data_IF_918895515024
#
_entry.id   IF_918895515024
#
_cell.length_a   1.000
_cell.length_b   1.000
_cell.length_c   1.000
_cell.angle_alpha   90.00
_cell.angle_beta   90.00
_cell.angle_gamma   90.00
#
_symmetry.space_group_name_H-M   'P 1'
#
loop_
_entity.id
_entity.type
_entity.pdbx_description
1 polymer ?
#
# COMPACT_ATOMS: atom_id res chain seq x y z
N UNK A 1 23.86 -12.52 -28.73
CA UNK A 1 22.51 -13.28 -28.54
C UNK A 1 21.61 -13.38 -27.51
N UNK A 2 20.25 -13.96 -27.14
CA UNK A 2 19.20 -14.51 -26.23
C UNK A 2 19.03 -15.58 -27.11
N UNK A 3 18.77 -16.35 -25.72
CA UNK A 3 18.12 -17.54 -25.97
C UNK A 3 16.89 -17.49 -26.65
N UNK A 4 15.99 -18.05 -27.33
CA UNK A 4 14.39 -17.70 -27.83
C UNK A 4 13.52 -18.31 -26.81
N UNK A 5 14.10 -19.58 -25.74
CA UNK A 5 13.27 -20.49 -24.57
C UNK A 5 13.54 -19.87 -23.45
N UNK A 6 14.55 -19.20 -23.20
CA UNK A 6 14.56 -18.61 -21.54
C UNK A 6 15.40 -17.42 -21.40
N UNK A 7 15.63 -16.74 -22.57
CA UNK A 7 15.94 -15.55 -22.33
C UNK A 7 17.32 -15.00 -22.20
N UNK A 8 18.37 -15.91 -21.73
CA UNK A 8 19.89 -16.17 -21.54
C UNK A 8 20.60 -15.40 -22.21
N UNK A 9 21.53 -14.80 -22.33
CA UNK A 9 22.93 -13.91 -22.96
C UNK A 9 23.30 -15.39 -23.68
N UNK A 10 23.15 -15.63 -24.80
CA UNK A 10 24.13 -16.56 -25.29
C UNK A 10 25.03 -16.09 -26.93
N UNK A 11 26.54 -16.91 -26.41
CA UNK A 11 27.45 -16.69 -27.49
C UNK A 11 27.02 -17.19 -28.45
N UNK A 12 27.12 -16.98 -29.83
CA UNK A 12 27.19 -17.15 -31.59
C UNK A 12 27.77 -18.54 -31.06
N UNK A 13 28.93 -18.74 -30.80
CA UNK A 13 29.41 -19.87 -30.75
C UNK A 13 28.96 -21.37 -29.88
N UNK A 14 27.97 -20.69 -29.38
CA UNK A 14 27.45 -22.23 -28.46
C UNK A 14 25.59 -22.88 -29.33
N UNK A 15 26.13 -24.42 -29.72
CA UNK A 15 25.15 -24.54 -30.32
C UNK A 15 23.65 -25.35 -28.82
N UNK A 16 24.22 -24.92 -27.78
CA UNK A 16 22.68 -25.33 -26.57
C UNK A 16 22.76 -24.26 -25.72
N UNK A 17 21.63 -23.83 -25.20
CA UNK A 17 21.51 -22.72 -24.15
C UNK A 17 21.90 -23.13 -22.77
N UNK A 18 23.18 -22.81 -22.09
CA UNK A 18 24.21 -23.05 -20.99
C UNK A 18 23.31 -23.19 -19.79
N UNK A 19 21.62 -22.18 -20.19
CA UNK A 19 20.91 -22.26 -18.73
C UNK A 19 19.73 -22.83 -18.94
N UNK A 20 19.67 -23.50 -20.36
CA UNK A 20 18.24 -23.98 -19.97
C UNK A 20 18.09 -25.20 -20.85
N UNK A 21 19.67 -25.44 -21.64
CA UNK A 21 19.62 -26.80 -22.69
C UNK A 21 19.24 -26.92 -23.94
N UNK A 22 18.54 -25.83 -24.34
CA UNK A 22 17.69 -25.53 -25.85
C UNK A 22 18.86 -25.50 -26.50
N UNK A 23 18.49 -26.24 -27.98
CA UNK A 23 19.55 -26.13 -28.99
C UNK A 23 19.66 -24.88 -29.73
N UNK A 24 20.56 -24.71 -30.25
CA UNK A 24 20.24 -23.11 -31.10
C UNK A 24 20.25 -23.47 -32.11
N UNK A 25 19.86 -23.47 -33.28
CA UNK A 25 19.74 -23.57 -34.48
C UNK A 25 19.77 -22.44 -35.26
N UNK A 26 20.80 -21.81 -35.96
CA UNK A 26 20.81 -20.49 -36.55
C UNK A 26 21.05 -20.78 -37.66
N UNK A 27 19.85 -21.32 -38.79
CA UNK A 27 20.48 -21.40 -39.69
C UNK A 27 19.22 -21.42 -40.66
N UNK A 28 17.84 -20.81 -40.29
CA UNK A 28 16.38 -21.00 -40.13
C UNK A 28 16.09 -19.49 -39.82
N UNK A 29 15.71 -19.03 -40.23
CA UNK A 29 14.56 -17.48 -40.08
C UNK A 29 14.76 -16.64 -41.22
N UNK A 30 13.31 -16.83 -42.32
CA UNK A 30 13.48 -16.06 -42.96
C UNK A 30 11.82 -16.54 -43.35
N UNK A 31 10.73 -15.99 -43.59
CA UNK A 31 9.28 -16.36 -43.75
C UNK A 31 8.18 -17.02 -43.23
N UNK A 32 7.18 -16.78 -42.62
CA UNK A 32 5.70 -16.13 -43.74
C UNK A 32 4.90 -15.39 -42.74
N UNK A 33 3.87 -14.74 -43.69
CA UNK A 33 2.79 -14.12 -42.51
C UNK A 33 1.38 -14.63 -42.20
N UNK A 34 0.65 -13.65 -41.98
CA UNK A 34 -0.46 -13.57 -41.50
C UNK A 34 -1.68 -14.84 -41.22
N UNK A 35 -2.66 -14.88 -40.15
CA UNK A 35 -3.98 -14.85 -40.65
C UNK A 35 -5.26 -14.08 -40.24
N UNK A 36 -6.10 -13.90 -40.67
CA UNK A 36 -7.29 -12.40 -40.70
C UNK A 36 -8.09 -12.94 -39.75
N UNK A 37 -8.56 -12.01 -39.33
CA UNK A 37 -9.69 -12.06 -38.05
C UNK A 37 -11.26 -11.81 -38.66
N UNK A 38 -11.74 -12.55 -37.88
CA UNK A 38 -13.30 -12.93 -37.82
C UNK A 38 -13.83 -12.42 -36.53
N UNK A 39 -14.75 -11.34 -37.03
CA UNK A 39 -15.97 -10.45 -35.95
C UNK A 39 -16.60 -11.50 -35.19
N UNK A 40 -16.16 -11.49 -34.03
CA UNK A 40 -17.34 -12.22 -33.21
C UNK A 40 -17.86 -11.22 -32.13
N UNK A 41 -18.97 -10.97 -31.84
CA UNK A 41 -19.65 -10.28 -30.86
C UNK A 41 -19.38 -11.09 -29.42
N UNK A 42 -18.91 -10.54 -28.57
CA UNK A 42 -19.30 -10.46 -27.06
C UNK A 42 -19.17 -10.09 -26.34
N UNK A 43 -20.51 -10.33 -25.35
CA UNK A 43 -20.64 -9.74 -24.11
C UNK A 43 -19.97 -9.51 -22.94
N UNK A 44 -18.84 -8.55 -22.23
CA UNK A 44 -18.09 -8.66 -21.52
C UNK A 44 -18.34 -8.89 -20.10
N UNK A 45 -18.73 -10.48 -20.15
CA UNK A 45 -17.82 -10.81 -18.67
C UNK A 45 -16.32 -10.16 -18.39
N UNK A 46 -16.33 -9.31 -17.19
CA UNK A 46 -15.23 -8.57 -16.95
C UNK A 46 -14.85 -10.39 -15.96
N UNK A 47 -13.46 -10.94 -16.35
CA UNK A 47 -12.64 -11.36 -15.45
C UNK A 47 -12.37 -11.05 -14.29
N UNK A 48 -12.93 -11.30 -12.99
CA UNK A 48 -12.49 -10.66 -11.51
C UNK A 48 -11.20 -11.64 -11.21
N UNK A 49 -10.12 -10.85 -11.61
CA UNK A 49 -8.89 -11.27 -11.63
C UNK A 49 -8.22 -10.91 -10.01
N UNK A 50 -9.03 -11.79 -9.37
CA UNK A 50 -8.10 -10.99 -7.59
C UNK A 50 -6.36 -11.17 -7.79
N UNK A 51 -6.40 -10.07 -7.91
CA UNK A 51 -4.25 -9.62 -8.00
C UNK A 51 -3.93 -9.26 -6.50
N UNK A 52 -3.81 -10.77 -5.94
CA UNK A 52 -2.80 -11.05 -4.43
C UNK A 52 -1.19 -10.86 -5.25
N UNK A 53 -1.08 -9.72 -5.62
CA UNK A 53 0.25 -9.33 -5.73
C UNK A 53 0.29 -8.32 -4.50
N UNK A 54 0.26 -9.06 -3.21
CA UNK A 54 0.54 -8.86 -1.90
C UNK A 54 2.19 -8.57 -2.58
N UNK A 55 2.48 -7.50 -1.79
CA UNK A 55 3.84 -6.92 -2.31
C UNK A 55 5.08 -7.75 -1.45
N UNK A 56 4.85 -8.94 -1.72
CA UNK A 56 5.93 -10.33 -1.56
C UNK A 56 6.30 -10.44 -2.94
N UNK A 57 7.16 -9.74 -3.62
CA UNK A 57 7.60 -10.05 -5.19
C UNK A 57 8.70 -11.02 -5.22
N UNK A 58 7.81 -12.42 -5.41
CA UNK A 58 8.39 -13.57 -5.41
C UNK A 58 7.69 -14.64 -5.88
N UNK A 59 8.22 -15.45 -6.67
CA UNK A 59 7.61 -16.53 -7.22
C UNK A 59 8.07 -17.52 -6.16
N UNK A 60 7.68 -18.97 -6.29
CA UNK A 60 7.68 -20.18 -5.23
C UNK A 60 9.19 -20.24 -5.40
N UNK A 61 10.31 -19.36 -5.99
CA UNK A 61 11.32 -19.71 -6.45
C UNK A 61 12.45 -18.30 -6.12
N UNK A 62 11.76 -17.56 -5.41
CA UNK A 62 12.39 -16.37 -4.97
C UNK A 62 13.04 -15.57 -6.25
N UNK A 63 11.99 -15.46 -7.46
CA UNK A 63 12.52 -14.52 -8.70
C UNK A 63 10.97 -13.65 -8.50
N UNK A 64 11.52 -12.17 -8.88
CA UNK A 64 10.42 -11.18 -8.62
C UNK A 64 9.63 -11.63 -10.38
N UNK A 65 8.49 -11.84 -9.86
CA UNK A 65 7.55 -12.02 -11.11
C UNK A 65 7.11 -10.78 -11.25
N UNK A 66 7.52 -9.58 -12.37
CA UNK A 66 7.09 -8.99 -12.90
C UNK A 66 8.23 -7.29 -12.18
N UNK A 67 8.45 -7.03 -13.09
CA UNK A 67 8.80 -5.39 -12.82
C UNK A 67 8.66 -4.55 -12.57
N UNK A 68 8.62 -4.01 -11.10
CA UNK A 68 7.81 -2.46 -10.61
C UNK A 68 8.78 -1.71 -11.05
N UNK A 69 8.62 -0.34 -11.00
CA UNK A 69 9.42 0.77 -10.74
C UNK A 69 8.76 1.34 -10.29
N UNK A 70 9.31 1.89 -8.92
CA UNK A 70 8.45 2.64 -8.15
C UNK A 70 9.77 4.43 -7.81
N UNK A 71 9.31 5.49 -8.20
CA UNK A 71 9.41 6.89 -8.90
C UNK A 71 8.72 7.28 -7.38
N UNK A 72 9.55 8.48 -6.71
CA UNK A 72 9.18 9.34 -5.88
C UNK A 72 8.92 10.53 -6.12
N UNK A 73 7.69 10.90 -6.08
CA UNK A 73 7.23 12.18 -6.51
C UNK A 73 8.01 13.66 -5.96
N UNK A 74 8.16 13.66 -5.26
CA UNK A 74 9.32 14.58 -4.37
C UNK A 74 10.92 14.85 -5.48
N UNK A 75 11.30 13.95 -6.54
CA UNK A 75 11.96 14.01 -7.33
C UNK A 75 11.74 14.11 -8.73
N UNK A 76 10.36 14.46 -8.89
CA UNK A 76 9.74 14.02 -10.47
C UNK A 76 9.09 14.96 -10.96
N UNK A 77 9.14 15.59 -11.76
CA UNK A 77 8.44 16.67 -12.54
C UNK A 77 7.02 15.88 -13.19
N UNK A 78 5.81 16.39 -12.96
CA UNK A 78 4.53 15.90 -14.06
C UNK A 78 4.99 15.46 -15.13
N UNK A 79 5.81 16.20 -16.07
CA UNK A 79 5.85 16.12 -17.32
C UNK A 79 6.89 14.65 -17.33
N UNK A 80 7.59 14.61 -16.67
CA UNK A 80 8.52 13.45 -16.67
C UNK A 80 7.36 11.82 -16.42
N UNK A 81 6.97 11.64 -15.14
CA UNK A 81 5.68 10.99 -14.83
C UNK A 81 4.53 10.85 -15.83
N UNK A 82 3.71 11.80 -16.73
CA UNK A 82 3.52 11.45 -17.92
C UNK A 82 4.12 10.80 -19.15
N UNK A 83 5.72 10.96 -18.98
CA UNK A 83 5.96 10.01 -19.86
C UNK A 83 6.72 8.71 -19.24
N UNK A 84 7.00 8.60 -18.00
CA UNK A 84 6.84 7.34 -17.48
C UNK A 84 5.88 6.41 -18.25
N UNK A 85 4.94 7.31 -17.52
CA UNK A 85 3.07 6.57 -17.65
C UNK A 85 3.31 5.61 -19.15
N UNK A 86 3.23 7.30 -20.21
CA UNK A 86 3.54 6.97 -21.79
C UNK A 86 4.06 5.27 -21.97
N UNK A 87 6.04 5.31 -21.56
CA UNK A 87 6.34 4.49 -21.86
C UNK A 87 5.82 2.96 -21.20
N UNK A 88 4.81 2.47 -20.58
CA UNK A 88 4.52 1.67 -19.84
C UNK A 88 4.36 0.57 -21.58
N UNK A 89 4.35 -0.50 -21.02
CA UNK A 89 4.83 -1.94 -21.82
C UNK A 89 3.55 -1.95 -22.52
N UNK A 90 3.40 -2.11 -23.89
CA UNK A 90 2.49 -2.56 -24.68
C UNK A 90 1.76 -3.93 -24.80
N UNK A 91 1.16 -4.36 -25.28
CA UNK A 91 0.67 -5.40 -25.37
C UNK A 91 2.05 -6.10 -26.37
N UNK A 92 1.81 -5.71 -26.95
CA UNK A 92 3.67 -6.36 -28.32
C UNK A 92 5.17 -6.42 -27.38
N UNK A 93 4.84 -5.89 -26.30
CA UNK A 93 6.33 -6.38 -25.41
C UNK A 93 6.04 -7.16 -24.49
N UNK A 94 5.30 -7.78 -24.59
CA UNK A 94 4.55 -8.99 -23.50
C UNK A 94 5.13 -10.36 -24.10
N UNK A 95 5.56 -11.37 -23.09
CA UNK A 95 5.92 -12.82 -23.89
C UNK A 95 4.62 -13.49 -24.15
N UNK A 96 4.16 -14.25 -25.20
CA UNK A 96 3.29 -15.16 -25.30
C UNK A 96 2.88 -15.79 -23.84
N UNK A 97 3.69 -16.09 -23.50
CA UNK A 97 3.63 -17.35 -22.18
C UNK A 97 3.16 -16.38 -21.17
N UNK A 98 3.58 -15.46 -20.77
CA UNK A 98 2.96 -14.45 -19.76
C UNK A 98 1.37 -13.63 -20.51
N UNK A 99 1.31 -13.52 -21.68
CA UNK A 99 -0.11 -13.56 -22.20
C UNK A 99 -1.00 -14.46 -21.83
N UNK A 100 -0.63 -15.88 -22.14
CA UNK A 100 -1.11 -17.04 -21.47
C UNK A 100 -1.91 -17.19 -20.44
N UNK A 101 -0.54 -17.11 -19.30
CA UNK A 101 -1.11 -17.09 -17.96
C UNK A 101 -1.68 -15.93 -17.43
N UNK A 102 -1.29 -14.45 -18.02
CA UNK A 102 -2.80 -13.72 -17.50
C UNK A 102 -4.61 -14.16 -18.36
N UNK A 103 -4.45 -14.64 -18.96
CA UNK A 103 -5.48 -15.02 -19.95
C UNK A 103 -6.06 -16.28 -19.10
N UNK A 104 -5.14 -17.22 -18.68
CA UNK A 104 -6.00 -18.11 -17.74
C UNK A 104 -6.17 -17.88 -16.33
N UNK A 105 -5.79 -16.71 -16.38
CA UNK A 105 -6.15 -16.52 -14.76
C UNK A 105 -5.14 -16.87 -13.81
N UNK A 106 -3.92 -17.81 -14.04
CA UNK A 106 -2.56 -17.55 -13.10
C UNK A 106 -2.41 -16.60 -12.62
N UNK A 107 -1.81 -16.46 -11.48
CA UNK A 107 -1.14 -15.20 -10.52
C UNK A 107 -0.12 -15.09 -11.56
N UNK A 108 0.30 -13.44 -11.84
CA UNK A 108 1.40 -13.15 -12.68
C UNK A 108 1.23 -11.70 -12.35
N UNK A 109 2.26 -10.80 -11.81
CA UNK A 109 2.39 -9.45 -11.39
C UNK A 109 2.55 -8.86 -12.73
N UNK A 110 1.62 -8.16 -13.30
CA UNK A 110 2.13 -7.51 -15.08
C UNK A 110 3.12 -6.40 -14.45
N UNK A 111 3.70 -5.63 -15.30
CA UNK A 111 4.57 -4.26 -15.32
C UNK A 111 3.59 -3.05 -14.54
N UNK A 112 4.72 -2.65 -14.01
CA UNK A 112 3.77 -2.07 -12.74
C UNK A 112 4.66 -0.49 -12.59
N UNK A 113 4.03 0.41 -12.64
CA UNK A 113 4.39 1.87 -12.41
C UNK A 113 3.89 1.98 -11.08
N UNK A 114 4.58 2.44 -9.91
CA UNK A 114 4.26 3.20 -8.64
C UNK A 114 4.88 4.41 -8.42
N UNK A 115 3.95 5.56 -8.59
CA UNK A 115 4.26 6.90 -7.92
C UNK A 115 3.83 6.94 -6.55
N UNK A 116 4.93 7.16 -5.64
CA UNK A 116 4.62 7.21 -4.39
C UNK A 116 5.06 8.96 -4.03
N UNK A 117 4.34 9.01 -2.55
CA UNK A 117 5.27 10.23 -1.88
C UNK A 117 4.74 10.51 -0.54
N UNK A 118 5.64 9.97 0.79
CA UNK A 118 5.18 9.39 2.37
C UNK A 118 3.73 8.32 1.96
N UNK A 119 3.04 8.72 2.38
CA UNK A 119 1.84 7.70 2.68
C UNK A 119 1.25 7.77 1.36
N UNK A 120 1.11 8.10 0.60
CA UNK A 120 0.59 8.30 -0.91
C UNK A 120 1.33 7.29 -1.54
N UNK A 121 0.57 6.73 -2.64
CA UNK A 121 0.47 6.34 -3.85
C UNK A 121 -0.44 5.76 -5.04
N UNK A 122 -0.11 6.07 -6.06
CA UNK A 122 -0.44 5.96 -7.22
C UNK A 122 0.22 4.82 -8.20
N UNK A 123 -0.50 3.80 -8.26
CA UNK A 123 -0.14 2.82 -8.90
C UNK A 123 -1.19 1.95 -10.11
N UNK A 124 -0.12 1.88 -11.35
CA UNK A 124 -0.57 1.94 -12.35
C UNK A 124 -0.05 0.65 -13.13
N UNK A 125 -0.60 -0.66 -13.56
CA UNK A 125 -0.47 -1.39 -14.29
C UNK A 125 -1.24 -2.11 -15.34
N UNK A 126 -0.74 -2.71 -16.37
CA UNK A 126 -1.58 -3.15 -17.51
C UNK A 126 -1.48 -4.64 -17.77
N UNK A 127 -2.48 -5.13 -18.42
CA UNK A 127 -2.61 -6.60 -18.32
C UNK A 127 -2.63 -6.83 -19.83
N UNK A 128 -2.99 -6.12 -20.51
CA UNK A 128 -3.55 -6.69 -21.88
C UNK A 128 -2.73 -5.38 -23.06
N UNK A 129 -2.24 -4.60 -22.16
CA UNK A 129 -1.05 -2.90 -22.96
C UNK A 129 -2.31 -1.93 -23.95
N UNK A 130 -3.46 -2.27 -24.12
CA UNK A 130 -4.33 -1.56 -23.68
C UNK A 130 -4.87 -0.63 -23.65
N UNK A 131 -5.70 -0.99 -21.87
CA UNK A 131 -6.19 -0.36 -20.93
C UNK A 131 -5.27 -0.25 -19.59
N UNK A 132 -5.13 0.70 -19.03
CA UNK A 132 -4.34 0.76 -17.63
C UNK A 132 -5.28 0.30 -16.78
N UNK A 133 -5.11 -0.14 -16.01
CA UNK A 133 -5.61 -0.54 -14.53
C UNK A 133 -4.84 0.18 -13.25
N UNK A 134 -5.64 1.17 -12.66
CA UNK A 134 -5.46 2.45 -11.70
C UNK A 134 -5.80 2.00 -10.49
N UNK A 135 -5.15 2.30 -9.06
CA UNK A 135 -4.94 1.89 -7.82
C UNK A 135 -4.36 2.91 -6.98
N UNK A 136 -4.89 3.71 -6.28
CA UNK A 136 -4.58 4.58 -5.12
C UNK A 136 -4.92 4.62 -3.87
N UNK A 137 -3.57 4.76 -3.30
CA UNK A 137 -3.50 4.67 -1.66
C UNK A 137 -3.78 5.80 -1.14
N UNK A 138 -3.84 6.08 0.10
CA UNK A 138 -3.91 7.55 1.05
C UNK A 138 -4.69 8.67 0.42
N UNK A 139 -5.58 8.10 -1.27
CA UNK A 139 -6.30 9.55 -1.29
C UNK A 139 -7.54 8.76 -1.80
N UNK A 140 -8.38 9.02 -1.19
CA UNK A 140 -9.77 8.65 -1.84
C UNK A 140 -10.96 9.30 -2.94
N UNK A 141 -10.19 10.14 -3.27
CA UNK A 141 -10.87 11.10 -4.54
C UNK A 141 -9.91 11.28 -5.56
N UNK A 142 -9.52 11.09 -6.68
CA UNK A 142 -9.10 11.99 -7.65
C UNK A 142 -9.88 12.53 -8.61
N UNK A 143 -10.35 13.88 -8.82
CA UNK A 143 -11.16 14.25 -9.60
C UNK A 143 -12.50 13.89 -9.37
N UNK A 144 -12.82 13.28 -10.71
CA UNK A 144 -14.64 12.70 -10.07
C UNK A 144 -14.22 11.25 -9.54
N UNK A 145 -13.45 11.00 -9.92
CA UNK A 145 -12.75 9.12 -9.56
C UNK A 145 -12.86 9.15 -8.19
N UNK A 146 -13.51 8.39 -7.58
CA UNK A 146 -13.72 7.35 -6.43
C UNK A 146 -13.13 6.09 -6.15
N UNK A 147 -11.83 5.92 -5.38
CA UNK A 147 -10.98 4.78 -5.34
C UNK A 147 -11.64 4.18 -3.98
N UNK A 148 -11.89 2.58 -4.65
CA UNK A 148 -12.59 1.91 -2.98
C UNK A 148 -11.04 1.29 -2.83
N UNK A 149 -10.97 0.99 -1.52
CA UNK A 149 -9.98 0.04 -0.67
C UNK A 149 -9.70 -1.14 -1.76
N UNK A 150 -8.79 -1.68 -1.88
CA UNK A 150 -8.28 -3.14 -2.84
C UNK A 150 -8.99 -3.61 -3.91
N UNK A 151 -9.65 -2.03 -4.66
CA UNK A 151 -10.21 -2.08 -6.27
C UNK A 151 -9.23 -1.83 -7.03
N UNK A 152 -9.14 -1.98 -7.87
CA UNK A 152 -8.36 -1.52 -9.33
C UNK A 152 -9.64 -0.41 -10.55
N UNK A 153 -9.06 0.47 -11.24
CA UNK A 153 -10.23 1.04 -11.78
C UNK A 153 -9.32 0.69 -13.56
N UNK A 154 -10.25 0.33 -14.31
CA UNK A 154 -9.96 -0.18 -15.42
C UNK A 154 -9.75 1.38 -16.34
N UNK A 155 -8.49 2.27 -17.06
CA UNK A 155 -8.86 3.51 -17.92
C UNK A 155 -8.07 3.76 -18.76
N UNK A 156 -8.10 4.59 -19.94
CA UNK A 156 -7.56 5.01 -20.56
C UNK A 156 -5.95 5.64 -20.45
N UNK A 157 -5.05 5.67 -21.44
CA UNK A 157 -4.04 6.73 -20.90
C UNK A 157 -4.66 7.95 -20.37
N UNK A 158 -5.04 8.66 -21.72
CA UNK A 158 -5.44 10.10 -21.06
C UNK A 158 -6.23 10.29 -19.57
N UNK A 159 -6.84 9.45 -19.69
CA UNK A 159 -7.93 9.27 -17.86
C UNK A 159 -6.96 9.24 -17.00
N UNK A 160 -5.09 8.23 -17.00
CA UNK A 160 -4.35 7.51 -16.27
C UNK A 160 -3.63 8.89 -16.22
N UNK A 161 -3.33 10.06 -17.41
CA UNK A 161 -2.89 11.16 -17.24
C UNK A 161 -3.77 12.21 -16.56
N UNK A 162 -4.91 12.51 -16.49
CA UNK A 162 -5.53 13.30 -16.00
C UNK A 162 -5.49 12.35 -14.37
N UNK A 163 -5.83 11.52 -13.97
CA UNK A 163 -5.91 11.11 -12.36
C UNK A 163 -4.36 11.65 -12.02
N UNK A 164 -2.90 11.80 -12.79
CA UNK A 164 -1.65 11.52 -12.33
C UNK A 164 -1.65 13.03 -11.99
N UNK A 165 -2.41 13.91 -12.88
CA UNK A 165 -2.39 15.02 -12.94
C UNK A 165 -2.73 15.69 -11.38
N UNK A 166 -4.24 15.04 -11.03
CA UNK A 166 -4.90 15.80 -10.03
C UNK A 166 -4.10 14.78 -8.32
N UNK A 167 -3.57 13.79 -8.63
CA UNK A 167 -2.27 13.07 -7.62
C UNK A 167 -1.30 14.30 -7.55
N UNK A 168 -0.64 14.30 -8.36
CA UNK A 168 0.15 15.72 -8.26
C UNK A 168 -0.24 17.11 -7.89
N UNK A 169 -1.34 17.13 -7.61
CA UNK A 169 -2.38 18.83 -7.31
C UNK A 169 -2.80 18.53 -5.71
N UNK A 170 -2.65 17.39 -5.35
CA UNK A 170 -3.20 16.90 -3.88
C UNK A 170 -2.36 17.03 -3.18
N UNK A 171 -1.14 16.24 -3.73
CA UNK A 171 0.26 15.99 -3.07
C UNK A 171 0.90 17.36 -3.03
N UNK A 172 0.72 18.29 -4.05
CA UNK A 172 1.56 19.98 -3.91
C UNK A 172 0.59 20.41 -2.73
N UNK A 173 -0.74 20.13 -2.36
CA UNK A 173 -1.40 21.20 -1.77
C UNK A 173 -0.88 20.29 -0.30
N UNK A 174 -0.94 19.02 -0.34
CA UNK A 174 -0.32 18.38 1.17
C UNK A 174 0.97 18.81 1.54
N UNK A 175 2.24 18.84 0.84
CA UNK A 175 3.43 19.87 0.76
C UNK A 175 2.99 20.91 1.09
N UNK A 176 2.24 21.78 0.86
CA UNK A 176 2.13 23.06 1.60
C UNK A 176 1.86 23.13 2.75
N UNK A 177 1.10 22.30 3.86
CA UNK A 177 0.52 22.16 4.87
C UNK A 177 2.05 21.83 6.06
N UNK A 178 2.97 21.86 5.56
CA UNK A 178 4.31 21.45 5.75
C UNK A 178 4.51 20.95 7.57
N UNK A 179 3.26 19.82 7.39
CA UNK A 179 3.50 19.32 8.74
C UNK A 179 5.25 17.84 8.83
N UNK A 180 5.44 18.01 9.98
CA UNK A 180 6.60 16.95 10.46
C UNK A 180 6.32 15.66 10.58
N UNK A 181 4.95 15.58 10.93
CA UNK A 181 4.44 14.39 11.00
C UNK A 181 3.97 14.08 10.03
N UNK A 182 3.54 12.55 8.90
CA UNK A 182 2.73 11.95 7.99
C UNK A 182 1.68 12.03 8.83
N UNK A 183 0.54 12.02 7.64
CA UNK A 183 -0.67 11.68 8.06
C UNK A 183 -1.15 10.24 8.66
N UNK A 184 -0.52 9.39 8.90
CA UNK A 184 -0.63 8.24 9.62
C UNK A 184 -0.12 8.14 11.17
N UNK A 185 1.07 9.15 10.85
CA UNK A 185 1.50 9.48 12.18
C UNK A 185 1.24 10.28 13.27
N UNK A 186 0.25 11.67 12.19
CA UNK A 186 -0.55 12.55 13.14
C UNK A 186 -1.77 11.29 13.90
N UNK A 187 -2.28 10.86 12.96
CA UNK A 187 -3.56 9.82 13.73
C UNK A 187 -2.83 8.79 14.61
N UNK A 188 -1.67 7.73 14.80
CA UNK A 188 -1.21 7.10 15.89
C UNK A 188 -0.71 7.95 16.90
N UNK A 189 -0.68 9.17 16.74
CA UNK A 189 -0.15 10.22 17.52
C UNK A 189 -1.57 10.40 18.86
N UNK A 190 -2.55 11.06 17.90
CA UNK A 190 -3.96 11.29 18.18
C UNK A 190 -3.99 10.25 18.98
N UNK A 191 -4.24 8.90 18.47
CA UNK A 191 -5.05 7.68 19.21
C UNK A 191 -4.38 7.46 21.04
N UNK A 192 -3.05 7.73 20.71
CA UNK A 192 -2.10 6.85 22.08
C UNK A 192 -2.80 8.43 22.92
N UNK A 193 -2.47 9.65 22.51
CA UNK A 193 -3.06 10.65 23.50
C UNK A 193 -4.23 10.48 23.85
N UNK A 194 -5.29 10.12 23.38
CA UNK A 194 -6.44 9.63 23.87
C UNK A 194 -6.60 8.31 24.19
N UNK A 195 -5.32 7.77 24.81
CA UNK A 195 -5.01 6.87 25.60
C UNK A 195 -5.61 5.06 24.81
N UNK A 196 -5.76 5.36 23.71
CA UNK A 196 -5.59 4.39 22.21
C UNK A 196 -3.90 4.11 22.00
N UNK A 197 -3.64 2.63 22.53
CA UNK A 197 -2.46 2.09 22.34
C UNK A 197 -2.00 0.76 21.50
N UNK A 198 -3.12 0.10 21.21
CA UNK A 198 -3.41 -1.13 21.05
C UNK A 198 -3.49 -1.07 19.01
N UNK A 199 -2.11 -1.80 18.44
CA UNK A 199 -1.77 -1.66 16.90
C UNK A 199 -3.18 -2.08 16.47
N UNK A 200 -3.86 -3.04 16.89
CA UNK A 200 -4.97 -3.41 16.14
C UNK A 200 -6.18 -2.69 15.77
N UNK A 201 -6.61 -2.02 17.35
CA UNK A 201 -7.73 -0.95 17.43
C UNK A 201 -7.20 -0.01 16.45
N UNK A 202 -6.09 0.54 16.59
CA UNK A 202 -5.37 1.88 15.42
C UNK A 202 -5.33 1.34 13.96
N UNK A 203 -5.24 0.27 13.92
CA UNK A 203 -5.09 -0.08 12.06
C UNK A 203 -6.99 0.00 11.92
N UNK A 204 -8.09 -0.60 12.96
CA UNK A 204 -9.40 -1.03 12.32
C UNK A 204 -9.79 0.26 12.43
N UNK A 205 -9.42 1.22 12.64
CA UNK A 205 -10.33 2.70 12.89
C UNK A 205 -9.48 3.68 11.75
N UNK A 206 -8.38 3.77 11.28
CA UNK A 206 -7.13 3.89 10.09
C UNK A 206 -7.54 2.96 8.90
N UNK A 207 -8.11 2.10 9.09
CA UNK A 207 -8.42 1.49 7.81
C UNK A 207 -6.72 0.62 7.19
N UNK A 208 -5.46 0.92 7.79
CA UNK A 208 -4.33 0.77 7.73
C UNK A 208 -4.07 -0.95 8.33
N UNK A 209 -3.03 -1.66 7.65
CA UNK A 209 -2.75 -2.92 7.95
C UNK A 209 -2.32 -2.43 9.10
N UNK A 210 -2.14 -3.90 10.14
CA UNK A 210 -1.49 -3.42 11.31
C UNK A 210 0.22 -3.30 11.70
N UNK A 211 0.49 -4.04 10.46
CA UNK A 211 1.87 -3.58 10.07
C UNK A 211 2.46 -2.68 9.91
N UNK A 212 1.70 -1.65 9.25
CA UNK A 212 2.04 -0.42 8.69
C UNK A 212 1.74 0.95 9.96
N UNK A 213 0.49 0.31 10.97
CA UNK A 213 0.82 0.77 12.57
C UNK A 213 1.85 0.85 13.51
N UNK A 214 2.15 -0.86 13.49
CA UNK A 214 3.26 -1.21 14.34
C UNK A 214 4.81 -0.59 13.42
N UNK A 215 5.03 -0.30 12.63
CA UNK A 215 5.88 0.22 11.76
C UNK A 215 6.27 1.41 12.22
N UNK A 216 5.26 2.50 11.79
CA UNK A 216 4.83 4.08 12.54
C UNK A 216 5.07 3.89 14.03
N UNK A 217 4.59 3.24 15.00
CA UNK A 217 4.61 3.59 16.40
C UNK A 217 6.18 3.12 16.19
N UNK A 218 7.14 1.92 15.83
CA UNK A 218 8.27 2.01 15.66
C UNK A 218 9.38 3.49 15.70
N UNK A 219 8.79 3.84 14.86
CA UNK A 219 9.48 4.95 14.11
C UNK A 219 9.31 5.84 15.30
N UNK A 220 8.24 6.30 15.30
CA UNK A 220 8.24 7.41 16.46
C UNK A 220 8.27 7.37 17.29
N UNK A 221 8.57 6.02 18.49
CA UNK A 221 9.34 5.53 19.52
C UNK A 221 10.44 6.39 19.10
N UNK A 222 11.50 5.51 18.41
CA UNK A 222 12.82 5.76 18.17
C UNK A 222 13.13 7.29 17.86
N UNK A 223 12.25 7.39 17.29
CA UNK A 223 12.48 9.53 17.32
C UNK A 223 11.89 9.97 18.16
N UNK A 224 11.34 9.71 19.83
CA UNK A 224 11.33 10.04 20.73
C UNK A 224 9.86 10.83 21.15
N UNK A 225 8.63 10.44 20.01
CA UNK A 225 7.93 10.91 20.17
C UNK A 225 7.00 10.16 21.33
N UNK A 226 7.31 8.54 21.07
CA UNK A 226 6.46 8.02 22.07
C UNK A 226 7.56 7.18 23.33
N UNK A 227 6.98 6.74 24.35
CA UNK A 227 8.14 6.05 25.29
C UNK A 227 6.88 4.46 25.57
N UNK A 228 7.43 3.66 25.72
CA UNK A 228 6.94 2.07 25.90
C UNK A 228 6.35 2.25 27.89
N UNK A 229 4.96 1.52 28.08
CA UNK A 229 5.29 2.11 29.49
C UNK A 229 4.93 0.43 29.44
N UNK A 230 5.53 -0.51 30.77
CA UNK A 230 4.78 -1.44 31.07
C UNK A 230 3.70 -1.70 32.27
N UNK A 231 2.64 -2.27 31.56
CA UNK A 231 1.64 -2.21 32.55
C UNK A 231 1.62 -3.77 33.51
N UNK A 232 2.01 -3.23 35.06
CA UNK A 232 1.83 -4.24 35.87
C UNK A 232 2.92 -4.92 35.97
N UNK A 233 3.39 -5.88 36.81
CA UNK A 233 4.17 -6.44 37.84
C UNK A 233 4.47 -7.54 36.85
N UNK A 234 3.37 -8.59 36.59
CA UNK A 234 3.63 -10.06 36.35
C UNK A 234 3.02 -10.09 34.46
N UNK A 235 2.39 -9.08 34.17
CA UNK A 235 2.02 -9.27 32.52
C UNK A 235 3.01 -8.43 31.52
N UNK A 236 3.68 -9.14 31.03
CA UNK A 236 4.13 -8.73 29.14
C UNK A 236 3.02 -7.67 28.40
N UNK A 237 2.43 -6.66 28.98
CA UNK A 237 1.51 -5.71 28.50
C UNK A 237 1.95 -4.54 28.21
N UNK A 238 2.50 -3.91 27.16
CA UNK A 238 2.82 -2.26 27.36
C UNK A 238 2.01 -1.34 26.20
N UNK A 239 1.78 -0.64 26.75
CA UNK A 239 0.88 0.67 26.09
C UNK A 239 2.30 1.84 26.00
N UNK A 240 1.80 2.67 24.87
CA UNK A 240 2.38 3.95 25.04
C UNK A 240 1.84 5.04 25.32
N UNK A 241 2.91 6.19 25.60
CA UNK A 241 2.43 7.62 25.92
C UNK A 241 3.23 8.30 24.95
N UNK A 242 2.77 9.39 24.86
CA UNK A 242 2.92 10.60 24.30
C UNK A 242 4.47 11.00 25.14
N UNK A 243 5.74 11.77 24.80
CA UNK A 243 6.62 12.30 24.94
C UNK A 243 5.86 13.77 25.16
N UNK A 244 7.20 14.73 26.05
CA UNK A 244 6.47 16.19 26.06
C UNK A 244 7.04 16.81 24.12
N UNK A 245 7.39 15.99 23.52
CA UNK A 245 8.22 16.27 22.27
C UNK A 245 7.14 15.67 21.30
N UNK A 246 6.69 14.49 21.88
CA UNK A 246 5.15 13.89 20.98
C UNK A 246 4.25 14.97 20.96
N UNK A 247 4.01 14.92 21.91
CA UNK A 247 2.60 16.24 22.56
C UNK A 247 2.65 17.90 21.79
N UNK A 248 3.84 18.15 22.09
CA UNK A 248 4.06 19.59 21.38
C UNK A 248 4.43 19.67 19.76
N UNK A 249 4.67 18.28 19.11
CA UNK A 249 4.70 18.53 17.81
C UNK A 249 3.60 17.85 16.91
N UNK A 250 2.23 17.04 17.82
CA UNK A 250 1.62 16.64 17.62
C UNK A 250 0.30 18.10 17.68
N UNK A 251 0.03 18.68 18.64
CA UNK A 251 -0.39 19.64 18.70
C UNK A 251 -0.04 21.00 17.22
N UNK A 252 0.97 20.88 17.19
CA UNK A 252 1.15 22.32 16.01
C UNK A 252 1.06 21.34 14.82
N UNK A 253 1.49 20.27 14.54
CA UNK A 253 0.63 19.60 12.92
C UNK A 253 -0.62 19.82 13.07
N UNK A 254 -1.71 19.66 14.32
CA UNK A 254 -2.91 19.66 14.08
C UNK A 254 -3.41 21.08 13.65
N UNK A 255 -2.75 22.16 14.23
CA UNK A 255 -3.02 23.25 14.47
C UNK A 255 -2.40 23.60 12.46
N UNK A 256 -1.94 22.92 12.14
CA UNK A 256 -1.21 23.49 10.73
C UNK A 256 -2.46 22.68 9.49
N UNK A 257 -3.18 21.77 10.18
CA UNK A 257 -3.71 20.80 8.93
C UNK A 257 -5.40 21.89 9.31
N UNK A 258 -5.35 22.33 10.59
CA UNK A 258 -6.99 22.66 10.37
C UNK A 258 -6.61 24.09 9.99
N UNK A 259 -5.65 25.17 9.96
CA UNK A 259 -5.70 26.16 9.13
C UNK A 259 -5.70 25.50 7.60
N UNK A 260 -4.96 24.70 7.13
CA UNK A 260 -4.93 24.42 5.67
C UNK A 260 -6.67 23.96 5.30
N UNK A 261 -7.30 23.18 6.30
CA UNK A 261 -8.56 22.95 6.01
C UNK A 261 -9.31 24.30 6.35
N UNK A 262 -9.24 25.31 6.77
CA UNK A 262 -10.20 26.38 6.91
C UNK A 262 -10.18 27.37 5.34
N UNK A 263 -9.01 27.00 4.69
CA UNK A 263 -8.32 27.79 3.56
C UNK A 263 -8.72 26.76 2.45
N UNK A 264 -8.71 25.22 2.71
CA UNK A 264 -8.92 24.30 1.58
C UNK A 264 -9.79 23.24 2.11
N UNK A 265 -10.99 22.85 1.76
CA UNK A 265 -11.95 21.40 2.63
C UNK A 265 -10.76 20.57 1.66
N UNK A 266 -10.51 20.57 0.82
CA UNK A 266 -10.02 19.46 0.14
C UNK A 266 -8.69 18.72 0.72
N UNK A 267 -8.09 19.66 1.50
CA UNK A 267 -6.90 18.66 2.10
C UNK A 267 -7.16 18.07 2.90
N UNK A 268 -8.76 17.86 3.66
CA UNK A 268 -9.03 16.70 4.37
C UNK A 268 -8.98 15.15 4.09
N UNK A 269 -9.32 15.34 2.48
CA UNK A 269 -8.49 14.21 1.96
C UNK A 269 -7.32 13.05 1.97
N UNK A 270 -6.25 14.33 2.12
CA UNK A 270 -5.01 14.21 1.96
C UNK A 270 -4.88 13.69 4.03
N UNK A 271 -6.05 13.84 4.76
CA UNK A 271 -5.22 13.56 6.25
C UNK A 271 -6.77 12.93 6.40
N UNK A 272 -7.45 11.96 5.45
CA UNK A 272 -8.44 11.61 5.71
C UNK A 272 -8.11 10.32 7.16
N UNK A 273 -7.22 9.34 7.15
CA UNK A 273 -6.77 8.78 8.39
C UNK A 273 -7.00 9.29 9.86
N UNK A 274 -6.17 10.75 9.61
CA UNK A 274 -6.32 10.90 10.59
C UNK A 274 -7.80 11.70 10.85
N UNK A 275 -8.44 12.57 10.44
CA UNK A 275 -9.74 12.63 10.37
C UNK A 275 -10.50 11.35 10.86
N UNK A 276 -10.65 9.81 10.03
CA UNK A 276 -11.52 9.09 10.89
C UNK A 276 -11.73 8.65 12.18
N UNK A 277 -10.10 8.74 11.89
CA UNK A 277 -9.43 8.63 13.77
C UNK A 277 -10.27 9.57 14.61
N UNK A 278 -10.35 10.57 14.38
CA UNK A 278 -10.78 11.50 15.34
C UNK A 278 -12.37 11.60 15.51
N UNK A 279 -12.98 11.20 14.27
CA UNK A 279 -14.30 10.74 14.20
C UNK A 279 -14.71 9.65 14.93
N UNK A 280 -13.77 8.87 15.08
CA UNK A 280 -14.05 7.41 15.68
C UNK A 280 -14.08 7.53 17.28
N UNK A 281 -13.54 8.56 17.78
CA UNK A 281 -13.01 8.72 19.21
C UNK A 281 -14.00 10.13 19.94
N UNK A 282 -14.85 10.47 18.94
CA UNK A 282 -15.20 11.65 19.00
C UNK A 282 -14.67 13.19 19.61
N UNK A 283 -13.74 12.98 18.86
CA UNK A 283 -12.75 14.54 19.35
C UNK A 283 -12.03 14.96 18.17
N UNK A 284 -13.51 15.63 16.90
CA UNK A 284 -13.23 16.19 15.71
C UNK A 284 -12.42 17.25 16.63
N UNK A 285 -11.73 18.18 15.43
CA UNK A 285 -10.81 19.13 15.38
C UNK A 285 -12.09 20.40 15.34
N UNK A 286 -11.60 21.87 16.19
CA UNK A 286 -13.03 22.66 16.40
C UNK A 286 -13.34 23.31 14.99
N UNK A 287 -12.52 23.30 13.62
CA UNK A 287 -12.44 23.47 12.78
C UNK A 287 -13.53 22.98 11.79
N UNK A 288 -14.22 21.60 12.12
CA UNK A 288 -14.70 20.53 11.47
C UNK A 288 -15.92 19.93 11.91
N UNK A 289 -17.04 20.04 11.30
CA UNK A 289 -18.19 19.10 11.75
C UNK A 289 -17.70 17.42 11.64
N UNK A 290 -18.46 16.33 12.45
CA UNK A 290 -18.47 15.34 11.94
C UNK A 290 -19.03 14.96 10.05
N UNK A 291 -20.41 15.72 10.14
CA UNK A 291 -20.88 15.75 8.95
C UNK A 291 -20.23 16.02 7.80
N UNK A 292 -19.47 16.93 7.87
CA UNK A 292 -18.07 17.79 6.85
C UNK A 292 -17.09 16.68 7.09
N UNK A 293 -16.67 15.96 7.48
CA UNK A 293 -15.70 14.63 7.41
C UNK A 293 -16.85 13.74 6.76
N UNK A 294 -17.93 13.05 6.81
CA UNK A 294 -18.47 12.31 6.39
C UNK A 294 -19.13 12.53 5.19
N UNK A 295 -19.12 13.92 4.62
CA UNK A 295 -19.74 14.26 3.57
C UNK A 295 -18.45 14.67 2.64
N UNK A 296 -17.01 14.70 3.02
CA UNK A 296 -15.84 14.88 2.62
C UNK A 296 -14.54 13.85 2.01
N UNK A 297 -14.45 12.87 2.96
CA UNK A 297 -14.09 12.03 3.29
C UNK A 297 -14.58 10.39 3.26
N UNK A 298 -16.00 10.36 3.35
CA UNK A 298 -16.98 9.40 3.69
C UNK A 298 -16.96 8.39 4.75
N UNK A 299 -17.37 7.47 5.15
CA UNK A 299 -17.34 6.61 6.38
C UNK A 299 -15.98 5.98 6.53
N UNK A 300 -16.06 6.12 7.85
CA UNK A 300 -14.78 5.25 8.36
C UNK A 300 -15.25 3.77 7.81
N UNK A 301 -13.67 2.86 7.85
CA UNK A 301 -13.56 2.19 6.95
C UNK A 301 -14.06 0.84 8.21
N UNK A 302 -14.41 1.28 9.26
CA UNK A 302 -14.54 -0.03 10.12
C UNK A 302 -16.46 0.94 11.08
N UNK A 303 -17.34 -0.15 10.83
CA UNK A 303 -18.35 0.63 11.58
C UNK A 303 -18.10 0.34 12.30
N UNK A 304 -19.29 1.39 13.61
CA UNK A 304 -19.43 1.44 14.71
C UNK A 304 -19.82 -0.10 15.75
N UNK A 305 -20.34 -1.16 14.60
CA UNK A 305 -20.65 -1.94 15.52
C UNK A 305 -19.10 -2.62 15.44
N UNK A 306 -18.37 -3.02 14.54
CA UNK A 306 -16.78 -3.61 14.24
C UNK A 306 -15.72 -2.56 15.36
N UNK A 307 -15.68 -1.51 15.33
CA UNK A 307 -15.40 -1.13 16.56
C UNK A 307 -15.66 -1.01 17.76
N UNK A 308 -17.21 -0.55 17.85
CA UNK A 308 -17.87 -1.82 19.26
C UNK A 308 -17.24 -2.79 19.40
N UNK A 309 -17.68 -3.79 18.55
CA UNK A 309 -16.63 -5.31 18.86
C UNK A 309 -15.70 -5.64 19.31
N UNK A 310 -14.40 -4.68 18.29
CA UNK A 310 -12.82 -4.92 18.94
C UNK A 310 -13.36 -4.50 20.29
N UNK A 311 -14.05 -3.35 20.51
CA UNK A 311 -13.65 -2.56 22.12
C UNK A 311 -14.58 -3.54 23.60
N UNK A 312 -15.76 -4.15 22.80
CA UNK A 312 -16.69 -5.24 23.62
C UNK A 312 -16.25 -6.41 23.83
N UNK A 313 -15.98 -7.15 22.57
CA UNK A 313 -15.31 -8.49 23.07
C UNK A 313 -13.83 -8.46 24.17
N UNK A 314 -13.45 -7.44 24.34
CA UNK A 314 -12.80 -6.69 25.48
C UNK A 314 -13.59 -6.08 27.02
N UNK A 315 -14.75 -6.66 26.81
CA UNK A 315 -15.95 -5.83 27.73
C UNK A 315 -15.42 -6.28 29.41
N UNK A 316 -14.58 -7.23 30.02
CA UNK A 316 -14.09 -7.34 31.01
C UNK A 316 -12.45 -6.49 31.19
N UNK A 317 -12.05 -5.69 30.15
CA UNK A 317 -10.95 -5.24 29.87
C UNK A 317 -11.45 -3.61 28.78
N UNK A 318 -11.35 -3.03 29.92
CA UNK A 318 -10.72 -1.25 29.17
C UNK A 318 -8.74 -1.54 28.89
N UNK A 319 -8.70 -2.81 29.60
CA UNK A 319 -7.20 -3.13 28.98
C UNK A 319 -6.85 -3.49 27.81
N UNK A 320 -7.67 -3.76 27.16
CA UNK A 320 -7.39 -4.26 25.63
C UNK A 320 -7.04 -2.83 24.49
N UNK A 321 -8.03 -2.06 24.66
CA UNK A 321 -7.45 -1.25 23.71
C UNK A 321 -6.12 -0.22 23.93
N UNK A 322 -5.46 -1.04 25.27
CA UNK A 322 -4.47 0.30 25.96
C UNK A 322 -3.18 -0.47 25.54
N UNK A 323 -3.11 -1.97 24.77
CA UNK A 323 -2.22 -2.84 25.28
C UNK A 323 -1.27 -3.33 23.97
N UNK A 324 -0.47 -3.42 23.33
CA UNK A 324 -0.15 -4.47 22.44
C UNK A 324 0.57 -5.61 23.45
N UNK A 325 0.61 -6.98 22.69
CA UNK A 325 0.98 -8.05 23.13
C UNK A 325 2.22 -8.18 22.51
N UNK A 326 2.70 -7.91 21.69
CA UNK A 326 3.36 -8.17 20.76
C UNK A 326 4.81 -7.23 20.14
N UNK A 327 4.80 -6.65 21.93
CA UNK A 327 6.06 -5.31 22.07
C UNK A 327 7.34 -6.50 20.67
N UNK A 328 7.62 -6.39 20.00
CA UNK A 328 9.00 -6.46 19.16
C UNK A 328 9.83 -5.72 18.76
N UNK A 329 9.86 -4.16 19.98
CA UNK A 329 10.59 -3.32 19.62
C UNK A 329 11.72 -3.81 21.01
N UNK A 330 12.58 -4.48 20.46
CA UNK A 330 13.70 -5.76 21.11
C UNK A 330 14.00 -4.85 22.46
N UNK A 331 13.88 -5.69 23.51
CA UNK A 331 15.39 -5.41 24.67
C UNK A 331 16.43 -6.29 23.85
N UNK A 332 17.04 -5.91 23.37
CA UNK A 332 18.56 -5.97 22.97
C UNK A 332 19.37 -6.39 23.98
N UNK A 333 18.63 -7.37 24.80
CA UNK A 333 19.58 -7.97 25.88
C UNK A 333 20.13 -9.08 25.13
N UNK A 334 21.58 -8.72 25.05
CA UNK A 334 23.00 -9.74 24.64
C UNK A 334 22.56 -11.03 25.52
N UNK A 335 21.53 -11.89 25.73
CA UNK A 335 21.19 -13.06 26.00
C UNK A 335 21.47 -14.28 25.61
N UNK A 336 22.72 -14.96 25.54
CA UNK A 336 22.78 -15.92 24.47
C UNK A 336 21.68 -17.18 24.99
N UNK A 337 20.92 -16.91 24.92
CA UNK A 337 19.88 -18.11 25.13
C UNK A 337 19.37 -18.97 23.82
N UNK A 338 19.85 -19.93 23.83
CA UNK A 338 19.60 -20.45 22.09
C UNK A 338 18.30 -20.42 22.04
N UNK A 339 17.58 -20.16 20.82
CA UNK A 339 16.56 -19.75 20.51
C UNK A 339 15.85 -21.22 19.97
N UNK A 340 15.13 -22.32 20.41
CA UNK A 340 14.91 -23.39 20.31
C UNK A 340 13.43 -22.45 19.46
N UNK A 341 13.94 -22.40 18.18
CA UNK A 341 12.54 -21.89 17.34
C UNK A 341 12.26 -23.58 17.08
N UNK A 342 10.91 -23.23 17.42
CA UNK A 342 10.21 -24.20 18.01
C UNK A 342 10.15 -25.97 17.17
N UNK A 343 11.07 -26.75 17.08
CA UNK A 343 10.20 -27.93 16.80
C UNK A 343 9.12 -27.99 16.64
N UNK A 344 8.47 -27.65 15.81
CA UNK A 344 6.55 -28.03 15.60
C UNK A 344 6.18 -29.38 15.55
N UNK A 345 6.26 -30.21 16.91
CA UNK A 345 5.90 -31.35 16.93
C UNK A 345 4.71 -31.59 16.22
N UNK A 346 5.19 -32.53 15.54
CA UNK A 346 4.65 -33.26 14.23
C UNK A 346 4.05 -34.75 14.79
N UNK A 347 3.62 -34.79 15.82
CA UNK A 347 2.83 -35.71 16.21
C UNK A 347 1.38 -35.77 15.51
N UNK A 348 1.50 -36.35 14.25
CA UNK A 348 -0.04 -36.53 13.59
C UNK A 348 -1.08 -37.11 14.34
N UNK A 349 -2.29 -36.65 14.22
CA UNK A 349 -3.41 -37.34 14.34
C UNK A 349 -4.38 -36.27 13.27
N UNK A 350 -5.07 -36.66 12.59
CA UNK A 350 -6.13 -36.26 11.96
C UNK A 350 -5.83 -35.50 9.92
#
# INVERSE_FOLDING_TARGET
>A
MFCPNCGAKVSEIHKFCYNCGQKLDFNQIETEKSVKAKKVGSKKANPRIKIKCTIQGMTRIFKPNGSYKVYNLGKLSLNEAKEILRKMPSRADFSQKLLKSIKNGEDVCPPHVIFSEGDFSLNFFTTDGKSLEVYCDGLKRLGKITFEPNKSLEVTLDEAENILEEFYNKIAKFRKVKTELSPLQIAILSAVDNGVSNSNAIAAMTGKSVFEVKENIRKLYYDGYLVAKKKGFFRKKYYYELTDKGRKTLQKDVGKVEAAVREDRDIMDNFAVAYWLWYSMNVVPDSVTSDEIVDTIGEPPATDEQIAELVSDSADHAESLAYDTDVDIGDGDHGDGDGDWGDGDADGDW
#
